data_IF_213364380592
#
_entry.id   IF_213364380592
#
_cell.length_a   1.000
_cell.length_b   1.000
_cell.length_c   1.000
_cell.angle_alpha   90.00
_cell.angle_beta   90.00
_cell.angle_gamma   90.00
#
_symmetry.space_group_name_H-M   'P 1'
#
loop_
_entity.id
_entity.type
_entity.pdbx_description
1 polymer ?
#
# COMPACT_ATOMS: atom_id res chain seq x y z
N UNK A 1 -18.61 1.29 -9.77
CA UNK A 1 -18.35 1.82 -8.15
C UNK A 1 -18.49 0.71 -7.31
N UNK A 2 -19.76 -0.13 -7.49
CA UNK A 2 -20.40 -0.91 -6.49
C UNK A 2 -19.56 -2.14 -5.72
N UNK A 3 -18.60 -2.33 -7.16
CA UNK A 3 -17.54 -3.36 -6.93
C UNK A 3 -16.53 -3.53 -6.04
N UNK A 4 -16.31 -1.90 -6.02
CA UNK A 4 -15.30 -1.73 -4.94
C UNK A 4 -15.59 -1.81 -3.04
N UNK A 5 -17.00 -1.45 -3.07
CA UNK A 5 -17.43 -1.44 -1.80
C UNK A 5 -17.97 -3.10 -1.16
N UNK A 6 -18.03 -4.05 -2.03
CA UNK A 6 -17.98 -5.82 -1.60
C UNK A 6 -16.66 -5.98 -1.46
N UNK A 7 -15.88 -5.82 -2.46
CA UNK A 7 -14.44 -6.42 -2.15
C UNK A 7 -13.61 -5.57 -1.25
N UNK A 8 -13.67 -4.32 -0.71
CA UNK A 8 -13.54 -3.48 0.11
C UNK A 8 -13.73 -4.10 1.36
N UNK A 9 -15.13 -4.26 1.12
CA UNK A 9 -15.55 -5.23 3.16
C UNK A 9 -14.93 -6.32 3.48
N UNK A 10 -14.71 -7.29 2.72
CA UNK A 10 -14.49 -8.43 2.44
C UNK A 10 -12.48 -8.34 3.10
N UNK A 11 -11.91 -7.34 2.50
CA UNK A 11 -10.14 -7.01 2.02
C UNK A 11 -10.35 -6.29 3.74
N UNK A 12 -11.06 -5.22 3.75
CA UNK A 12 -11.46 -5.22 5.49
C UNK A 12 -11.25 -6.20 6.85
N UNK A 13 -11.68 -7.53 6.91
CA UNK A 13 -11.59 -8.19 7.40
C UNK A 13 -10.32 -9.41 7.34
N UNK A 14 -9.20 -9.07 6.04
CA UNK A 14 -8.57 -9.54 6.15
C UNK A 14 -6.85 -8.80 6.30
N UNK A 15 -7.08 -8.26 7.03
CA UNK A 15 -5.96 -7.17 6.85
C UNK A 15 -4.87 -7.82 7.88
N UNK A 16 -3.52 -7.64 7.28
CA UNK A 16 -3.00 -6.55 6.44
C UNK A 16 -3.46 -6.61 5.50
N UNK A 17 -3.18 -5.74 4.17
CA UNK A 17 -3.70 -5.94 2.79
C UNK A 17 -2.73 -5.21 2.02
N UNK A 18 -2.51 -5.92 0.93
CA UNK A 18 -1.48 -5.20 -0.26
C UNK A 18 -2.14 -5.00 -1.24
N UNK A 19 -2.34 -3.53 -2.03
CA UNK A 19 -2.83 -3.21 -3.27
C UNK A 19 -2.06 -3.17 -4.25
N UNK A 20 -2.11 -4.06 -5.47
CA UNK A 20 -1.13 -3.88 -6.37
C UNK A 20 -1.53 -3.35 -7.77
N UNK A 21 -1.37 -2.28 -8.07
CA UNK A 21 -1.52 -1.06 -9.11
C UNK A 21 -0.26 -1.37 -10.31
N UNK A 22 -0.20 -0.83 -11.46
CA UNK A 22 0.30 -0.86 -12.57
C UNK A 22 0.90 0.73 -12.70
N UNK A 23 0.47 1.81 -11.69
CA UNK A 23 0.28 3.27 -12.18
C UNK A 23 0.38 3.69 -11.26
N UNK A 24 1.42 4.18 -10.71
CA UNK A 24 1.65 5.26 -10.03
C UNK A 24 0.45 5.91 -9.41
N UNK A 25 0.05 7.05 -10.16
CA UNK A 25 -1.11 7.97 -10.25
C UNK A 25 -2.47 7.33 -9.40
N UNK A 26 -2.96 5.80 -9.96
CA UNK A 26 -3.54 4.79 -9.81
C UNK A 26 -3.58 4.63 -7.85
N UNK A 27 -2.03 4.42 -7.90
CA UNK A 27 -2.10 3.97 -6.38
C UNK A 27 -2.02 5.47 -5.64
N UNK A 28 -1.93 6.09 -5.44
CA UNK A 28 -1.57 7.95 -4.91
C UNK A 28 -3.79 7.99 -5.27
N UNK A 29 -3.98 8.28 -5.63
CA UNK A 29 -5.65 8.14 -5.91
C UNK A 29 -5.85 7.26 -5.46
N UNK A 30 -5.93 5.73 -5.48
CA UNK A 30 -6.99 4.91 -5.07
C UNK A 30 -6.83 4.93 -3.14
N UNK A 31 -5.28 5.14 -2.71
CA UNK A 31 -4.79 5.56 -1.15
C UNK A 31 -5.58 6.57 -0.61
N UNK A 32 -5.68 7.65 -1.43
CA UNK A 32 -6.89 9.11 -1.51
C UNK A 32 -7.74 8.72 -1.00
N UNK A 33 -8.85 7.92 -2.20
CA UNK A 33 -9.82 7.62 -1.96
C UNK A 33 -10.40 6.92 -0.83
N UNK A 34 -9.19 6.05 -0.68
CA UNK A 34 -9.87 4.63 0.58
C UNK A 34 -9.77 5.20 1.73
N UNK A 35 -8.38 6.19 2.42
CA UNK A 35 -8.90 7.28 3.29
C UNK A 35 -9.98 8.09 3.62
N UNK A 36 -10.48 8.74 2.32
CA UNK A 36 -11.59 9.09 2.68
C UNK A 36 -12.70 8.23 2.81
N UNK A 37 -13.04 7.12 2.15
CA UNK A 37 -14.08 6.59 2.16
C UNK A 37 -13.95 5.29 3.79
N UNK A 38 -13.25 5.19 4.13
CA UNK A 38 -13.18 3.86 4.81
C UNK A 38 -11.94 4.00 5.76
N UNK A 39 -10.91 4.77 5.88
CA UNK A 39 -9.83 5.35 6.67
C UNK A 39 -10.91 5.99 7.74
N UNK A 40 -10.37 5.64 9.29
CA UNK A 40 -11.37 5.46 10.28
C UNK A 40 -9.62 6.63 11.12
N UNK A 41 -9.91 7.63 11.66
CA UNK A 41 -8.75 8.34 12.07
C UNK A 41 -8.70 7.31 13.23
N UNK A 42 -7.68 7.32 13.94
CA UNK A 42 -6.65 6.55 15.20
C UNK A 42 -6.07 7.74 15.59
N UNK A 43 -6.60 7.96 16.81
CA UNK A 43 -5.89 8.82 17.61
C UNK A 43 -4.67 8.38 17.76
N UNK A 44 -3.39 7.98 17.37
CA UNK A 44 -2.37 7.43 17.85
C UNK A 44 -1.24 8.15 17.98
N UNK A 45 -0.87 8.50 19.44
CA UNK A 45 0.27 9.21 20.13
C UNK A 45 1.45 8.78 19.20
N UNK A 46 1.34 7.48 19.24
CA UNK A 46 2.68 6.84 19.22
C UNK A 46 3.27 6.65 17.38
N UNK A 47 2.45 7.27 16.81
CA UNK A 47 2.32 7.61 15.40
C UNK A 47 3.07 8.91 15.29
N UNK A 48 2.93 9.63 16.20
CA UNK A 48 2.88 10.83 16.08
C UNK A 48 4.26 11.27 16.82
N UNK A 49 4.88 10.32 17.91
CA UNK A 49 6.58 10.56 17.93
C UNK A 49 7.19 9.94 17.29
N UNK A 50 6.77 8.48 16.65
CA UNK A 50 7.58 7.95 15.40
C UNK A 50 7.74 9.25 14.37
N UNK A 51 6.31 9.80 14.03
CA UNK A 51 6.86 10.31 12.89
C UNK A 51 7.53 11.71 12.94
N UNK A 52 7.93 12.78 14.12
CA UNK A 52 8.69 13.63 14.67
C UNK A 52 9.75 13.26 14.57
N UNK A 53 10.11 11.89 15.28
CA UNK A 53 11.23 11.25 15.41
C UNK A 53 12.35 11.42 13.74
N UNK A 54 11.51 11.12 12.66
CA UNK A 54 12.36 10.56 11.66
C UNK A 54 11.92 12.11 10.82
N UNK A 55 10.58 13.18 10.91
CA UNK A 55 10.26 14.08 10.34
C UNK A 55 11.05 15.28 10.78
N UNK A 56 10.67 15.26 11.88
CA UNK A 56 10.80 16.55 13.12
C UNK A 56 11.74 17.76 12.74
N UNK A 57 12.72 17.38 12.35
CA UNK A 57 14.47 18.11 11.82
C UNK A 57 14.12 18.74 10.43
N UNK A 58 13.22 18.41 9.63
CA UNK A 58 12.78 18.82 8.11
C UNK A 58 12.50 20.63 8.34
N UNK A 59 13.27 21.03 7.17
CA UNK A 59 12.85 22.61 7.26
C UNK A 59 11.50 22.72 6.49
N UNK A 60 10.36 23.55 6.47
CA UNK A 60 8.91 23.45 5.73
C UNK A 60 9.17 23.31 4.61
N UNK A 61 10.26 23.86 4.06
CA UNK A 61 10.33 23.62 2.60
C UNK A 61 10.31 21.91 2.08
N UNK A 62 10.62 21.58 2.89
CA UNK A 62 11.54 19.76 2.70
C UNK A 62 9.98 19.28 2.83
N UNK A 63 9.57 19.51 4.38
CA UNK A 63 8.31 19.02 4.35
C UNK A 63 7.29 19.25 3.23
N UNK A 64 6.70 20.22 2.80
CA UNK A 64 5.97 20.28 2.04
C UNK A 64 6.32 20.06 0.46
N UNK A 65 7.65 19.61 0.05
CA UNK A 65 7.98 18.77 -0.88
C UNK A 65 7.66 17.31 -0.81
N UNK A 66 7.86 17.03 0.14
CA UNK A 66 7.43 15.77 0.93
C UNK A 66 6.05 15.51 0.64
N UNK A 67 5.00 16.63 0.65
CA UNK A 67 3.63 16.73 0.85
C UNK A 67 3.67 15.47 2.30
N UNK A 68 4.16 16.14 3.55
CA UNK A 68 4.07 15.25 4.63
C UNK A 68 2.67 15.24 5.72
N UNK A 69 1.99 16.52 5.19
CA UNK A 69 1.06 16.47 5.72
C UNK A 69 -0.59 15.60 4.95
N UNK A 70 -0.44 15.34 3.64
CA UNK A 70 -1.45 14.24 3.25
C UNK A 70 -1.12 13.03 3.38
N UNK A 71 0.31 12.73 3.92
CA UNK A 71 0.57 11.43 4.08
C UNK A 71 0.50 10.87 5.40
N UNK A 72 1.23 11.92 6.43
CA UNK A 72 0.28 11.78 7.60
C UNK A 72 -0.85 11.43 8.09
N UNK A 73 -1.96 12.38 7.18
CA UNK A 73 -3.10 12.12 7.13
C UNK A 73 -4.15 10.64 6.72
N UNK A 74 -3.17 10.48 6.01
CA UNK A 74 -3.79 8.69 5.24
C UNK A 74 -2.84 7.88 6.62
N UNK A 75 -2.06 7.78 6.96
CA UNK A 75 -0.98 7.11 8.22
C UNK A 75 -2.00 7.26 8.96
N UNK A 76 -2.51 8.26 9.81
CA UNK A 76 -3.36 8.37 10.77
C UNK A 76 -4.80 7.51 10.70
N UNK A 77 -4.95 7.47 9.61
CA UNK A 77 -6.08 6.40 9.14
C UNK A 77 -6.18 4.72 8.56
N UNK A 78 -4.63 4.39 9.16
CA UNK A 78 -3.93 3.20 8.90
C UNK A 78 -4.19 2.53 7.12
N UNK A 79 -4.11 3.90 6.35
CA UNK A 79 -3.90 3.76 4.83
C UNK A 79 -2.42 4.09 4.56
N UNK A 80 -1.58 4.00 3.42
CA UNK A 80 -0.70 3.86 2.84
C UNK A 80 -0.37 3.66 1.10
N UNK A 81 0.16 4.51 0.57
CA UNK A 81 1.11 4.01 -0.61
C UNK A 81 2.80 3.99 -0.63
N UNK A 82 3.04 3.34 -1.57
CA UNK A 82 4.49 2.72 -1.93
C UNK A 82 4.68 2.76 -3.41
N UNK A 83 5.32 3.51 -3.98
CA UNK A 83 5.78 3.35 -5.48
C UNK A 83 7.16 4.04 -5.53
N UNK A 84 7.86 3.59 -6.36
CA UNK A 84 9.38 4.05 -6.83
C UNK A 84 9.58 5.54 -6.75
N UNK A 85 8.84 6.33 -7.00
CA UNK A 85 8.62 7.94 -6.94
C UNK A 85 8.63 8.92 -5.83
N UNK A 86 8.38 7.70 -4.72
CA UNK A 86 8.76 8.16 -3.11
C UNK A 86 10.01 8.19 -2.76
N UNK A 87 10.55 9.45 -2.10
CA UNK A 87 11.72 9.96 -1.69
C UNK A 87 11.62 8.88 -0.64
N UNK A 88 13.40 7.96 -0.90
CA UNK A 88 13.76 7.01 0.14
C UNK A 88 12.99 6.96 1.48
N UNK A 89 13.62 8.21 2.33
CA UNK A 89 12.90 8.53 3.71
C UNK A 89 11.60 7.97 3.84
N UNK A 90 10.76 8.07 3.19
CA UNK A 90 9.31 8.09 2.97
C UNK A 90 9.30 6.73 2.79
N UNK A 91 9.92 5.99 1.94
CA UNK A 91 9.36 4.58 1.74
C UNK A 91 10.06 3.67 2.83
N UNK A 92 11.09 3.87 3.30
CA UNK A 92 11.67 3.03 4.68
C UNK A 92 10.22 3.27 5.58
N UNK A 93 9.83 4.83 6.21
CA UNK A 93 8.88 5.07 6.80
C UNK A 93 7.55 4.37 6.44
N UNK A 94 7.15 4.59 5.29
CA UNK A 94 5.73 3.57 5.11
C UNK A 94 6.28 2.08 5.36
N UNK A 95 7.39 1.38 4.97
CA UNK A 95 7.86 -0.07 4.98
C UNK A 95 7.44 0.01 6.67
N UNK A 96 8.06 0.51 7.54
CA UNK A 96 8.47 0.45 8.83
C UNK A 96 7.22 0.73 9.27
N UNK A 97 6.01 1.27 8.69
CA UNK A 97 4.41 1.76 9.54
C UNK A 97 3.66 0.37 8.87
N UNK A 98 3.83 -0.22 8.20
CA UNK A 98 3.00 -1.22 7.05
C UNK A 98 3.51 -2.99 8.39
N UNK A 99 5.32 -2.77 8.63
CA UNK A 99 5.72 -3.78 9.58
C UNK A 99 5.08 -3.97 10.82
N UNK A 100 5.17 -2.83 11.04
CA UNK A 100 4.84 -2.99 12.43
C UNK A 100 3.04 -2.54 12.89
N UNK A 101 2.39 -2.52 11.81
CA UNK A 101 1.03 -2.60 11.86
C UNK A 101 0.36 -1.10 12.56
N UNK A 102 0.90 0.13 12.20
CA UNK A 102 0.60 1.17 11.90
C UNK A 102 -0.42 1.79 10.84
N UNK A 103 -0.14 0.64 10.03
CA UNK A 103 -0.80 0.72 8.15
C UNK A 103 -1.32 -0.71 8.20
N UNK A 104 -3.03 -0.53 7.99
CA UNK A 104 -3.42 -1.90 7.54
C UNK A 104 -3.74 -2.13 6.35
N UNK A 105 -3.88 -0.98 5.24
CA UNK A 105 -3.98 -1.28 3.74
C UNK A 105 -2.69 -0.07 3.43
N UNK A 106 -1.86 -0.94 2.30
CA UNK A 106 -0.84 -0.40 1.41
C UNK A 106 -1.15 -0.78 -0.02
N UNK A 107 -1.17 0.37 -0.43
CA UNK A 107 -1.53 0.56 -1.98
C UNK A 107 -0.03 0.89 -2.67
N UNK A 108 0.39 -0.06 -3.50
CA UNK A 108 1.26 -0.44 -3.81
C UNK A 108 1.80 -0.90 -5.54
N UNK A 109 2.76 -0.39 -6.11
CA UNK A 109 3.51 -0.55 -7.64
C UNK A 109 4.41 -1.86 -7.47
N UNK A 110 3.94 -2.73 -8.35
CA UNK A 110 4.80 -3.85 -8.50
C UNK A 110 6.19 -3.83 -7.79
N UNK A 111 7.35 -2.77 -7.86
CA UNK A 111 8.53 -2.05 -7.59
C UNK A 111 8.46 -2.72 -5.68
N UNK A 112 7.57 -2.54 -5.01
CA UNK A 112 7.84 -3.55 -3.89
C UNK A 112 7.74 -4.91 -4.05
N UNK A 113 7.51 -5.11 -4.49
CA UNK A 113 7.30 -6.66 -4.60
C UNK A 113 9.15 -7.55 -5.34
N UNK A 114 9.87 -6.37 -5.44
CA UNK A 114 11.24 -6.63 -6.00
C UNK A 114 12.71 -7.07 -5.04
N UNK A 115 12.10 -6.19 -3.23
CA UNK A 115 13.40 -5.58 -2.56
C UNK A 115 13.25 -5.95 -0.73
N UNK A 116 11.69 -6.51 -0.63
CA UNK A 116 11.42 -5.51 0.37
C UNK A 116 10.34 -7.18 0.93
N UNK A 117 11.21 -7.31 2.02
CA UNK A 117 10.01 -8.73 2.44
C UNK A 117 8.35 -8.12 3.32
N UNK A 118 8.16 -7.80 2.70
CA UNK A 118 6.59 -7.27 3.59
C UNK A 118 5.56 -8.20 3.50
N UNK A 119 5.54 -9.31 4.06
CA UNK A 119 4.42 -10.38 3.86
C UNK A 119 2.81 -9.14 4.36
N UNK A 120 1.60 -9.58 3.66
CA UNK A 120 0.28 -9.40 4.24
C UNK A 120 -0.37 -10.56 3.65
N UNK A 121 -1.61 -10.18 5.01
CA UNK A 121 -2.48 -11.43 5.27
C UNK A 121 -3.05 -11.80 3.57
N UNK A 122 -3.71 -10.88 2.67
CA UNK A 122 -3.86 -11.07 1.56
C UNK A 122 -3.64 -9.69 0.81
N UNK A 123 -3.27 -9.99 -0.40
CA UNK A 123 -3.00 -9.23 -1.72
C UNK A 123 -4.25 -9.12 -2.64
N UNK A 124 -4.56 -8.20 -3.25
CA UNK A 124 -5.17 -7.63 -4.20
C UNK A 124 -4.41 -7.27 -5.84
N UNK A 125 -4.54 -7.57 -7.20
CA UNK A 125 -3.89 -6.99 -8.52
C UNK A 125 -5.49 -6.26 -8.56
N UNK A 126 -5.47 -5.40 -9.29
CA UNK A 126 -5.81 -4.46 -9.79
C UNK A 126 -6.38 -4.91 -11.16
N UNK A 127 -4.91 -5.49 -12.12
CA UNK A 127 -5.32 -5.72 -13.31
C UNK A 127 -4.56 -6.41 -13.78
N UNK A 128 -4.72 -7.76 -14.58
CA UNK A 128 -4.02 -8.70 -15.32
C UNK A 128 -2.71 -8.19 -16.19
N UNK A 129 -3.15 -7.35 -16.56
CA UNK A 129 -2.92 -6.31 -17.80
C UNK A 129 -1.42 -5.26 -17.10
N UNK A 130 -1.31 -5.27 -17.99
CA UNK A 130 0.29 -3.66 -16.84
C UNK A 130 1.24 -3.10 -18.46
N UNK A 131 1.24 -2.58 -18.68
CA UNK A 131 2.24 -1.29 -19.64
C UNK A 131 3.21 -1.25 -19.45
N UNK A 132 4.26 -2.14 -20.22
CA UNK A 132 5.81 -2.10 -20.59
C UNK A 132 6.57 -1.03 -20.45
N UNK A 133 6.47 0.23 -21.23
CA UNK A 133 6.72 1.17 -22.00
C UNK A 133 6.90 1.00 -23.66
N UNK A 134 6.59 -0.14 -23.92
CA UNK A 134 6.14 -0.16 -25.39
C UNK A 134 4.71 -0.13 -25.46
N UNK A 135 3.40 -1.53 -24.90
CA UNK A 135 2.63 -1.83 -25.23
C UNK A 135 2.12 -2.26 -23.52
N UNK A 136 0.78 -2.27 -23.71
CA UNK A 136 -0.15 -3.02 -22.57
C UNK A 136 -0.04 -4.90 -22.99
N UNK A 137 0.48 -5.18 -22.05
CA UNK A 137 0.16 -7.08 -22.05
C UNK A 137 0.30 -7.54 -20.97
N UNK A 138 -0.57 -8.91 -21.11
CA UNK A 138 -0.52 -9.63 -19.77
C UNK A 138 0.73 -9.67 -18.77
N UNK A 139 0.27 -9.88 -17.24
CA UNK A 139 1.53 -10.21 -16.53
C UNK A 139 2.08 -11.26 -16.67
N UNK A 140 3.24 -11.88 -16.79
CA UNK A 140 3.92 -13.17 -17.35
C UNK A 140 3.78 -13.97 -15.93
N UNK A 141 3.75 -15.29 -15.59
CA UNK A 141 3.38 -16.14 -14.63
C UNK A 141 4.23 -15.74 -13.16
N UNK A 142 5.90 -15.01 -13.64
CA UNK A 142 6.68 -14.93 -12.57
C UNK A 142 6.47 -14.06 -12.07
N UNK A 143 5.89 -12.90 -12.41
CA UNK A 143 5.21 -11.43 -12.27
C UNK A 143 4.18 -11.49 -11.21
N UNK A 144 3.01 -12.70 -11.60
CA UNK A 144 2.01 -12.84 -10.64
C UNK A 144 2.45 -13.90 -9.63
N UNK A 145 3.44 -14.47 -9.57
CA UNK A 145 4.02 -15.57 -8.34
C UNK A 145 4.34 -14.53 -7.63
N UNK A 146 5.56 -13.72 -7.91
CA UNK A 146 6.36 -12.37 -7.09
C UNK A 146 5.37 -11.67 -6.18
N UNK A 147 4.57 -11.24 -7.29
CA UNK A 147 3.28 -10.41 -6.43
C UNK A 147 2.25 -11.20 -5.07
N UNK A 148 1.74 -12.42 -5.92
CA UNK A 148 0.86 -13.07 -5.15
C UNK A 148 1.60 -14.00 -3.70
N UNK A 149 2.83 -14.41 -3.67
CA UNK A 149 3.68 -15.05 -3.17
C UNK A 149 4.17 -13.95 -1.52
N UNK A 150 3.34 -12.95 -2.00
CA UNK A 150 3.73 -11.92 -0.47
C UNK A 150 2.33 -12.43 0.73
N UNK A 151 1.60 -12.71 -0.28
CA UNK A 151 0.13 -13.32 0.60
C UNK A 151 0.45 -14.61 2.01
N UNK A 152 -0.27 -13.80 3.05
CA UNK A 152 0.48 -15.19 4.10
C UNK A 152 1.34 -14.68 4.66
N UNK A 153 1.71 -14.60 6.10
CA UNK A 153 2.46 -14.36 6.90
C UNK A 153 3.05 -15.41 7.57
N UNK A 154 4.39 -15.98 7.15
CA UNK A 154 4.91 -17.43 7.94
C UNK A 154 4.25 -17.42 9.72
N UNK A 155 4.08 -18.44 10.11
CA UNK A 155 4.25 -18.66 11.32
C UNK A 155 3.26 -18.10 12.36
N UNK A 156 2.28 -17.03 11.60
CA UNK A 156 1.45 -16.15 12.06
C UNK A 156 0.02 -16.50 11.33
N UNK A 157 -0.50 -16.33 10.20
CA UNK A 157 -1.46 -16.88 8.89
C UNK A 157 -1.39 -18.47 9.01
N UNK A 158 -2.52 -19.19 8.84
CA UNK A 158 -2.88 -20.06 8.94
C UNK A 158 -3.38 -20.62 7.09
N UNK A 159 -3.59 -19.36 6.72
CA UNK A 159 -3.79 -19.21 4.78
C UNK A 159 -3.51 -18.00 4.75
N UNK A 160 -2.57 -17.45 3.18
CA UNK A 160 -2.89 -16.26 2.80
C UNK A 160 -3.98 -16.44 1.63
N UNK A 161 -4.07 -15.17 1.06
CA UNK A 161 -5.42 -15.07 0.11
C UNK A 161 -4.97 -13.39 -0.96
N UNK A 162 -4.79 -14.31 -2.12
CA UNK A 162 -4.71 -13.57 -3.29
C UNK A 162 -5.64 -13.42 -4.28
N UNK A 163 -5.99 -12.25 -4.40
CA UNK A 163 -7.03 -11.61 -5.20
C UNK A 163 -7.12 -10.79 -6.44
N UNK A 164 -7.07 -11.64 -7.72
CA UNK A 164 -7.17 -10.58 -8.49
C UNK A 164 -8.35 -10.27 -9.07
N UNK A 165 -8.94 -8.56 -9.96
CA UNK A 165 -9.55 -7.86 -9.95
C UNK A 165 -9.67 -8.37 -11.65
N UNK A 166 -10.46 -9.80 -11.86
CA UNK A 166 -10.15 -9.74 -13.50
C UNK A 166 -11.66 -9.65 -13.78
N UNK A 167 -12.01 -8.48 -14.66
CA UNK A 167 -12.71 -7.74 -15.33
C UNK A 167 -12.74 -9.43 -16.50
N UNK A 168 -13.54 -9.99 -16.60
CA UNK A 168 -14.22 -10.87 -17.43
C UNK A 168 -15.21 -10.15 -18.22
#
# INVERSE_FOLDING_TARGET
PHLFSSAASDVYKRQPSIFFFFSRDKVESKARHASNLIGKKTDNNDLKVLFDSVFGDLTSKEFQLLNLDELFWMWSRRIGFHHAGLAPIVKEFVEHLFINRYIDILFATETLSLGINMPAKSIMIDSSFKYDGVRTRLISKSEFLQLTGRAGRRGIDNKGFALSLIHI
#
